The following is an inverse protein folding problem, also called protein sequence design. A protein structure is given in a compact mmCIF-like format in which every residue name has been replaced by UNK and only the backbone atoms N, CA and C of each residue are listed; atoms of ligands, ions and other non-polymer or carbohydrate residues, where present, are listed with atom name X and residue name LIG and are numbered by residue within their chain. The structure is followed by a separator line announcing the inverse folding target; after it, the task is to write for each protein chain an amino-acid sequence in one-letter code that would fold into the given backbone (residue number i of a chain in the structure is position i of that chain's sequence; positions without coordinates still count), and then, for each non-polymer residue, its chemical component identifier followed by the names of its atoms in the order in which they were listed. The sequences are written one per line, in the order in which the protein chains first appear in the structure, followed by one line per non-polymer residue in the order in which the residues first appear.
data_IF_996906444563
#
_entry.id   IF_996906444563
#
_cell.length_a   1.000
_cell.length_b   1.000
_cell.length_c   1.000
_cell.angle_alpha   90.00
_cell.angle_beta   90.00
_cell.angle_gamma   90.00
#
_symmetry.space_group_name_H-M   'P 1'
#
loop_
_entity.id
_entity.type
_entity.pdbx_description
1 polymer ?
#
# COMPACT_ATOMS: atom_id res chain seq x y z
N UNK A 1 -13.58 0.08 0.69
CA UNK A 1 -13.35 -1.24 0.41
C UNK A 1 -11.76 -1.16 0.45
N UNK A 2 -11.36 -1.97 1.12
CA UNK A 2 -9.57 -2.65 1.30
C UNK A 2 -9.79 -3.04 -0.33
N UNK A 3 -8.27 -3.01 -0.31
CA UNK A 3 -7.72 -3.47 -2.16
C UNK A 3 -7.51 -4.98 -1.25
N UNK A 4 -7.66 -5.90 -2.94
CA UNK A 4 -6.71 -7.23 -2.84
C UNK A 4 -5.45 -7.04 -3.53
N UNK A 5 -3.97 -7.48 -2.68
CA UNK A 5 -3.31 -7.23 -3.00
C UNK A 5 -2.30 -8.37 -3.71
N UNK A 6 -2.00 -8.60 -5.39
CA UNK A 6 -1.84 -9.71 -5.49
C UNK A 6 -0.35 -9.61 -6.38
N UNK A 7 0.98 -9.82 -5.56
CA UNK A 7 2.25 -9.84 -6.50
C UNK A 7 2.15 -11.12 -7.05
N UNK A 8 2.83 -10.64 -8.42
CA UNK A 8 3.39 -11.64 -9.48
C UNK A 8 4.95 -11.08 -9.09
N UNK A 9 5.78 -12.99 -8.99
CA UNK A 9 6.69 -13.24 -8.62
C UNK A 9 7.82 -13.07 -10.12
N UNK A 10 8.82 -12.04 -10.08
CA UNK A 10 9.72 -11.51 -11.25
C UNK A 10 10.74 -12.55 -11.40
N UNK A 11 10.05 -13.67 -12.73
CA UNK A 11 10.84 -14.53 -13.16
C UNK A 11 12.47 -14.13 -13.81
N UNK A 12 13.58 -14.69 -13.35
CA UNK A 12 15.14 -14.38 -13.79
C UNK A 12 15.27 -12.75 -13.89
N UNK A 13 15.13 -12.25 -12.52
CA UNK A 13 15.86 -10.60 -12.05
C UNK A 13 17.28 -11.19 -12.38
N UNK A 14 17.52 -10.00 -13.19
CA UNK A 14 19.27 -9.68 -13.30
C UNK A 14 19.86 -10.61 -13.91
N UNK A 15 19.47 -11.94 -14.74
CA UNK A 15 20.11 -12.96 -15.13
C UNK A 15 21.18 -12.58 -16.38
N UNK A 16 22.19 -12.01 -16.38
CA UNK A 16 22.70 -12.15 -17.27
C UNK A 16 22.78 -13.24 -18.48
N UNK A 17 22.02 -12.89 -19.89
CA UNK A 17 21.71 -13.39 -21.15
C UNK A 17 23.20 -13.77 -21.65
N UNK A 18 23.43 -15.18 -22.00
CA UNK A 18 24.60 -15.85 -22.57
C UNK A 18 24.48 -15.35 -24.02
N UNK A 19 25.38 -14.06 -24.00
CA UNK A 19 25.68 -13.52 -25.57
C UNK A 19 26.08 -14.66 -26.68
N UNK A 20 25.10 -14.44 -27.73
CA UNK A 20 25.55 -15.33 -29.02
C UNK A 20 26.29 -16.24 -29.38
N UNK A 21 26.75 -16.62 -28.54
CA UNK A 21 27.55 -17.86 -29.13
C UNK A 21 27.55 -18.82 -27.94
N UNK A 22 27.06 -20.10 -28.29
CA UNK A 22 27.09 -21.41 -27.45
C UNK A 22 28.06 -21.86 -26.36
N UNK A 23 29.27 -21.31 -26.87
CA UNK A 23 30.48 -22.05 -26.38
C UNK A 23 31.18 -20.47 -25.31
N UNK A 24 31.30 -19.61 -25.82
CA UNK A 24 32.01 -18.50 -25.25
C UNK A 24 31.59 -18.10 -23.81
N UNK A 25 32.91 -18.32 -23.09
CA UNK A 25 32.02 -17.64 -21.61
C UNK A 25 31.38 -16.42 -20.85
N UNK A 26 30.58 -16.33 -20.78
CA UNK A 26 29.99 -15.40 -19.87
C UNK A 26 30.69 -14.09 -19.37
N UNK A 27 31.60 -14.65 -18.34
CA UNK A 27 32.36 -13.86 -17.63
C UNK A 27 34.03 -14.31 -18.02
N UNK A 28 35.32 -13.39 -17.92
CA UNK A 28 36.46 -13.78 -18.49
C UNK A 28 37.41 -13.90 -16.93
N UNK A 29 37.00 -13.60 -15.85
CA UNK A 29 37.22 -13.53 -14.36
C UNK A 29 36.49 -14.04 -13.38
N UNK A 30 36.51 -14.28 -12.76
CA UNK A 30 35.90 -14.55 -10.95
C UNK A 30 35.10 -13.13 -10.29
N UNK A 31 36.50 -12.77 -10.87
CA UNK A 31 36.20 -11.06 -10.44
C UNK A 31 35.46 -10.33 -11.34
N UNK A 32 35.27 -10.58 -12.17
CA UNK A 32 34.37 -10.04 -13.20
C UNK A 32 32.77 -10.36 -12.82
N UNK A 33 32.47 -11.75 -12.26
CA UNK A 33 31.56 -12.64 -11.73
C UNK A 33 31.21 -11.98 -10.48
N UNK A 34 32.55 -11.61 -9.41
CA UNK A 34 31.96 -10.98 -8.16
C UNK A 34 31.14 -9.70 -8.36
N UNK A 35 32.05 -9.18 -9.02
CA UNK A 35 31.38 -7.42 -9.42
C UNK A 35 30.23 -7.21 -10.02
N UNK A 36 30.08 -7.86 -10.99
CA UNK A 36 28.63 -8.26 -11.94
C UNK A 36 27.37 -8.51 -10.39
N UNK A 37 27.53 -9.96 -9.54
CA UNK A 37 27.06 -10.16 -8.95
C UNK A 37 26.52 -9.12 -7.75
N UNK A 38 27.86 -7.85 -7.55
CA UNK A 38 27.24 -7.11 -6.26
C UNK A 38 26.65 -5.98 -6.63
N UNK A 39 26.78 -5.72 -8.37
CA UNK A 39 26.01 -4.39 -8.75
C UNK A 39 24.46 -5.51 -9.31
N UNK A 40 24.54 -6.14 -8.99
CA UNK A 40 23.41 -7.19 -9.72
C UNK A 40 22.26 -7.06 -7.91
N UNK A 41 22.66 -7.40 -7.10
CA UNK A 41 22.52 -6.97 -5.93
C UNK A 41 21.89 -6.28 -5.03
N UNK A 42 22.96 -4.64 -5.38
CA UNK A 42 22.65 -3.63 -4.93
C UNK A 42 21.61 -3.33 -5.72
N UNK A 43 21.24 -3.25 -7.12
CA UNK A 43 19.96 -2.63 -7.78
C UNK A 43 18.80 -3.79 -7.84
N UNK A 44 18.73 -4.74 -6.69
CA UNK A 44 18.01 -5.80 -6.50
C UNK A 44 17.47 -5.34 -5.20
N UNK A 45 18.22 -4.53 -4.41
CA UNK A 45 17.70 -4.07 -3.11
C UNK A 45 17.40 -2.96 -3.12
N UNK A 46 17.96 -2.00 -4.23
CA UNK A 46 16.88 -0.28 -4.71
C UNK A 46 15.85 -0.97 -4.90
N UNK A 47 15.44 -1.56 -5.81
CA UNK A 47 14.49 -2.00 -6.46
C UNK A 47 13.18 -2.73 -5.54
N UNK A 48 13.44 -3.36 -4.55
CA UNK A 48 12.98 -3.33 -3.39
C UNK A 48 12.83 -2.56 -2.23
N UNK A 49 13.83 -1.59 -2.23
CA UNK A 49 13.59 -0.35 -1.62
C UNK A 49 12.30 0.34 -2.07
N UNK A 50 12.43 0.86 -3.01
CA UNK A 50 11.22 1.84 -3.58
C UNK A 50 9.81 0.56 -3.61
N UNK A 51 9.79 -0.66 -4.16
CA UNK A 51 8.95 -1.36 -3.86
C UNK A 51 7.54 -1.56 -2.45
N UNK A 52 8.69 -1.43 -1.37
CA UNK A 52 8.59 -1.09 -0.07
C UNK A 52 8.09 -0.27 0.21
N UNK A 53 8.63 1.11 -0.44
CA UNK A 53 7.88 2.69 0.03
C UNK A 53 6.80 2.90 -0.38
N UNK A 54 6.99 2.22 -1.99
CA UNK A 54 5.18 2.48 -2.41
C UNK A 54 4.32 1.60 -1.95
N UNK A 55 4.31 0.19 -1.54
CA UNK A 55 3.47 -0.36 -0.87
C UNK A 55 2.94 0.31 0.53
N UNK A 56 4.26 1.24 1.46
CA UNK A 56 3.61 1.88 2.25
C UNK A 56 3.18 2.70 2.21
N UNK A 57 3.66 3.67 1.15
CA UNK A 57 3.27 4.94 1.20
C UNK A 57 1.37 5.03 0.78
N UNK A 58 0.98 3.66 -0.22
CA UNK A 58 -0.44 3.06 -0.09
C UNK A 58 -1.15 2.88 0.94
N UNK A 59 -0.96 1.97 1.70
CA UNK A 59 -0.98 1.74 3.13
C UNK A 59 -1.24 3.29 3.85
N UNK A 60 -0.36 3.82 4.01
CA UNK A 60 -0.61 4.97 4.52
C UNK A 60 -1.94 6.15 4.40
N UNK A 61 -1.96 6.26 2.78
CA UNK A 61 -2.96 6.94 2.18
C UNK A 61 -4.17 6.92 2.79
N UNK A 62 -4.65 5.48 2.59
CA UNK A 62 -5.59 4.51 3.02
C UNK A 62 -5.96 4.68 4.31
N UNK A 63 -4.92 4.76 5.13
CA UNK A 63 -5.61 4.75 6.94
C UNK A 63 -5.58 6.35 6.55
N UNK A 64 -4.81 7.05 6.18
CA UNK A 64 -4.87 8.49 6.78
C UNK A 64 -6.61 8.93 6.30
N UNK A 65 -6.76 8.41 5.13
CA UNK A 65 -8.26 8.50 4.73
C UNK A 65 -9.62 8.09 5.38
N UNK A 66 -8.88 6.97 6.01
CA UNK A 66 -10.08 6.38 6.72
C UNK A 66 -10.00 7.12 8.47
N UNK A 67 -8.82 7.37 8.66
CA UNK A 67 -8.90 8.16 10.12
C UNK A 67 -9.78 9.84 10.18
N UNK A 68 -9.89 10.21 8.76
CA UNK A 68 -10.49 11.58 8.49
C UNK A 68 -11.96 11.03 8.33
N UNK A 69 -12.03 10.22 8.04
CA UNK A 69 -13.34 9.82 7.72
C UNK A 69 -14.38 9.33 8.99
N UNK A 70 -13.77 8.31 10.07
CA UNK A 70 -13.66 8.04 11.15
C UNK A 70 -14.30 9.43 12.36
N UNK A 71 -12.64 9.78 12.04
CA UNK A 71 -13.59 11.34 12.72
C UNK A 71 -14.34 12.68 12.57
N UNK A 72 -14.74 12.44 11.10
CA UNK A 72 -15.99 13.31 10.56
C UNK A 72 -17.32 12.33 11.10
N UNK A 73 -17.12 10.99 10.93
CA UNK A 73 -18.46 9.96 11.83
C UNK A 73 -18.36 10.54 13.44
N UNK A 74 -17.40 10.36 13.81
CA UNK A 74 -17.32 10.56 15.30
C UNK A 74 -18.03 11.91 16.04
N UNK A 75 -17.70 12.92 15.18
CA UNK A 75 -18.55 14.46 15.22
C UNK A 75 -19.76 14.72 15.31
N UNK A 76 -20.64 13.94 13.93
CA UNK A 76 -21.55 13.68 13.77
C UNK A 76 -22.32 12.88 14.34
N UNK A 77 -21.83 11.73 14.93
CA UNK A 77 -22.17 10.72 16.64
C UNK A 77 -22.64 11.41 17.66
N UNK A 78 -21.83 12.59 18.00
CA UNK A 78 -21.65 13.17 18.80
C UNK A 78 -22.76 14.38 19.37
N UNK A 79 -23.02 14.95 17.92
CA UNK A 79 -23.64 15.88 17.56
C UNK A 79 -25.03 15.44 17.74
N UNK A 80 -25.46 13.83 17.01
CA UNK A 80 -26.92 13.66 17.55
C UNK A 80 -26.99 13.19 18.66
N UNK A 81 -25.84 12.28 19.42
CA UNK A 81 -26.47 11.92 20.80
C UNK A 81 -26.42 13.53 21.70
N UNK A 82 -26.39 14.93 21.28
CA UNK A 82 -26.08 15.47 22.33
C UNK A 82 -27.55 15.81 21.54
N UNK A 83 -28.22 16.06 20.69
CA UNK A 83 -29.55 16.47 20.32
C UNK A 83 -30.66 15.58 20.54
N UNK A 84 -30.34 14.36 20.35
CA UNK A 84 -31.18 13.35 21.24
C UNK A 84 -31.19 13.74 22.76
N UNK A 85 -30.05 13.10 23.75
CA UNK A 85 -30.66 14.08 25.19
C UNK A 85 -31.35 15.30 25.40
N UNK A 86 -31.86 16.19 24.44
CA UNK A 86 -32.62 17.13 24.51
C UNK A 86 -33.65 16.62 24.21
N UNK A 87 -33.90 15.42 23.80
CA UNK A 87 -35.11 15.75 23.01
C UNK A 87 -36.28 15.11 24.12
N UNK A 88 -37.31 15.76 24.95
CA UNK A 88 -38.23 15.80 25.36
C UNK A 88 -39.54 14.78 24.98
N UNK A 89 -39.63 13.19 25.45
CA UNK A 89 -41.03 13.40 24.91
C UNK A 89 -42.09 14.03 25.46
N UNK A 90 -42.30 14.68 26.59
CA UNK A 90 -43.61 15.50 27.20
C UNK A 90 -44.23 16.82 26.04
N UNK A 91 -42.47 17.26 25.37
CA UNK A 91 -42.40 18.44 24.50
C UNK A 91 -43.05 18.41 22.87
N UNK A 92 -42.90 16.88 22.87
CA UNK A 92 -42.97 16.74 21.59
C UNK A 92 -44.51 16.65 20.87
N UNK A 93 -44.94 18.16 20.36
CA UNK A 93 -46.56 17.85 19.79
C UNK A 93 -46.17 16.58 18.59
N UNK A 94 -46.50 15.86 18.58
CA UNK A 94 -46.72 14.72 17.40
C UNK A 94 -48.18 15.28 16.73
N UNK A 95 -48.30 15.93 15.61
CA UNK A 95 -49.59 16.31 15.03
C UNK A 95 -49.45 14.93 14.32
N UNK A 96 -50.79 15.08 14.15
CA UNK A 96 -51.38 13.63 13.86
C UNK A 96 -52.25 14.37 12.13
N UNK A 97 -51.80 13.99 11.17
CA UNK A 97 -52.38 14.62 9.98
C UNK A 97 -54.11 13.64 9.86
N UNK A 98 -54.89 14.77 9.97
CA UNK A 98 -56.30 13.92 9.47
C UNK A 98 -56.48 14.11 8.20
#
# INVERSE_FOLDING_TARGET
MPFHQRTVEPARLRRPEAAGAADAPLFRSLEQVSSHALVCLLAQLADLSRCAGDIFGELESQAAALGRRTAALHRRLDALHAATARLDHRRVKIHMHQ
#
